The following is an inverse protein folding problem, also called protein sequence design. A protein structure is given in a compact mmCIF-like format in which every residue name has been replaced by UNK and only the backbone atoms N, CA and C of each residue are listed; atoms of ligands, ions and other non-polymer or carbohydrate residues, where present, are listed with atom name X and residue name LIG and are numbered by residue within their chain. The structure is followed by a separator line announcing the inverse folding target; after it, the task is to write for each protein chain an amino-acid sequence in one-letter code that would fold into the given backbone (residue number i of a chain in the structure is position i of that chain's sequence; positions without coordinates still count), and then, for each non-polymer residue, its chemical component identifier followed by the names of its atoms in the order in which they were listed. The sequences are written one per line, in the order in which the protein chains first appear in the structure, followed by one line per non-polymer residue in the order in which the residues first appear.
data_IF_411921111817
#
_entry.id   IF_411921111817
#
_cell.length_a   1.000
_cell.length_b   1.000
_cell.length_c   1.000
_cell.angle_alpha   90.00
_cell.angle_beta   90.00
_cell.angle_gamma   90.00
#
_symmetry.space_group_name_H-M   'P 1'
#
loop_
_entity.id
_entity.type
_entity.pdbx_description
1 polymer ?
#
# COMPACT_ATOMS: atom_id res chain seq x y z
N UNK A 1 38.31 -30.80 -21.29
CA UNK A 1 36.98 -30.41 -22.26
C UNK A 1 36.79 -28.77 -21.98
N UNK A 2 37.16 -28.30 -23.76
CA UNK A 2 37.02 -27.23 -23.26
C UNK A 2 35.52 -26.65 -24.29
N UNK A 3 34.80 -26.43 -23.27
CA UNK A 3 33.41 -25.83 -23.25
C UNK A 3 33.04 -24.69 -24.45
N UNK A 4 32.80 -25.18 -25.50
CA UNK A 4 32.64 -24.27 -27.03
C UNK A 4 31.69 -23.00 -26.71
N UNK A 5 32.07 -21.99 -26.40
CA UNK A 5 31.13 -21.02 -26.35
C UNK A 5 30.71 -20.68 -27.88
N UNK A 6 29.78 -20.53 -27.97
CA UNK A 6 29.00 -20.16 -29.03
C UNK A 6 28.83 -18.92 -29.43
N UNK A 7 29.50 -18.14 -30.68
CA UNK A 7 29.32 -17.06 -30.81
C UNK A 7 28.22 -16.68 -31.60
N UNK A 8 27.04 -16.19 -31.46
CA UNK A 8 26.18 -16.31 -32.06
C UNK A 8 24.43 -16.23 -31.65
N UNK A 9 24.31 -16.47 -30.18
CA UNK A 9 22.74 -15.29 -29.42
C UNK A 9 22.75 -14.25 -29.99
N UNK A 10 21.39 -14.19 -30.37
CA UNK A 10 20.78 -12.82 -30.54
C UNK A 10 20.87 -11.89 -29.64
N UNK A 11 21.90 -10.51 -29.60
CA UNK A 11 22.39 -9.69 -28.85
C UNK A 11 21.45 -8.91 -28.64
N UNK A 12 20.03 -8.68 -29.55
CA UNK A 12 18.47 -7.77 -29.49
C UNK A 12 17.49 -8.43 -28.10
N UNK A 13 17.23 -9.77 -28.36
CA UNK A 13 16.13 -10.32 -27.27
C UNK A 13 16.19 -9.57 -26.22
N UNK A 14 17.47 -9.51 -25.19
CA UNK A 14 17.29 -9.05 -23.48
C UNK A 14 16.39 -7.19 -23.95
N UNK A 15 17.25 -6.38 -24.64
CA UNK A 15 16.49 -5.09 -25.21
C UNK A 15 15.57 -4.81 -25.16
N UNK A 16 15.03 -6.01 -26.36
CA UNK A 16 13.69 -5.82 -26.88
C UNK A 16 12.73 -6.06 -25.85
N UNK A 17 13.20 -7.21 -25.14
CA UNK A 17 12.14 -8.01 -23.52
C UNK A 17 11.92 -6.90 -23.07
N UNK A 18 13.20 -6.43 -22.46
CA UNK A 18 13.38 -4.79 -21.18
C UNK A 18 12.43 -3.78 -21.82
N UNK A 19 12.16 -3.26 -23.30
CA UNK A 19 11.52 -2.38 -23.72
C UNK A 19 10.28 -2.77 -23.91
N UNK A 20 10.19 -4.08 -24.05
CA UNK A 20 7.94 -4.40 -23.77
C UNK A 20 7.52 -4.48 -22.25
N UNK A 21 8.36 -4.98 -21.42
CA UNK A 21 8.15 -4.92 -19.99
C UNK A 21 7.90 -3.05 -19.66
N UNK A 22 8.95 -2.37 -20.28
CA UNK A 22 8.78 -1.12 -19.65
C UNK A 22 7.43 -0.42 -19.92
N UNK A 23 7.42 -0.77 -21.62
CA UNK A 23 5.64 -0.44 -22.43
C UNK A 23 5.04 -1.22 -21.18
N UNK A 24 4.68 -2.08 -20.69
CA UNK A 24 3.30 -2.88 -20.34
C UNK A 24 3.70 -1.68 -18.63
N UNK A 25 4.63 -1.77 -17.98
CA UNK A 25 4.71 -0.63 -16.84
C UNK A 25 4.35 0.48 -16.93
N UNK A 26 4.61 1.10 -18.07
CA UNK A 26 4.29 2.61 -18.55
C UNK A 26 2.59 2.47 -18.41
N UNK A 27 1.80 1.66 -19.17
CA UNK A 27 0.70 1.26 -19.17
C UNK A 27 0.14 1.11 -17.75
N UNK A 28 0.54 0.21 -17.33
CA UNK A 28 -0.07 0.27 -15.76
C UNK A 28 0.03 1.41 -15.12
N UNK A 29 0.76 2.16 -15.17
CA UNK A 29 1.18 3.64 -14.30
C UNK A 29 0.08 4.80 -15.08
N UNK A 30 -0.28 4.13 -15.96
CA UNK A 30 -1.15 5.58 -17.25
C UNK A 30 -2.60 4.68 -16.88
N UNK A 31 -2.82 3.82 -16.54
CA UNK A 31 -3.91 3.11 -15.54
C UNK A 31 -4.66 3.95 -14.09
N UNK A 32 -4.73 5.03 -14.43
CA UNK A 32 -5.00 5.60 -13.52
C UNK A 32 -6.64 5.30 -13.09
N UNK A 33 -6.74 4.87 -11.89
CA UNK A 33 -7.68 4.70 -11.09
C UNK A 33 -8.59 6.09 -10.32
N UNK A 34 -7.96 7.07 -11.12
CA UNK A 34 -8.06 8.38 -10.53
C UNK A 34 -9.76 9.35 -10.68
N UNK A 35 -10.25 9.93 -9.67
CA UNK A 35 -11.25 10.41 -9.84
C UNK A 35 -12.91 9.56 -9.90
N UNK A 36 -12.80 8.84 -10.66
CA UNK A 36 -13.69 7.27 -10.28
C UNK A 36 -14.03 7.49 -9.03
N UNK A 37 -13.70 7.87 -7.70
CA UNK A 37 -14.56 8.20 -6.26
C UNK A 37 -15.84 8.67 -6.37
N UNK A 38 -16.06 9.67 -7.65
CA UNK A 38 -17.17 10.23 -7.75
C UNK A 38 -18.32 9.74 -8.53
N UNK A 39 -18.11 8.67 -8.90
CA UNK A 39 -19.06 7.75 -10.45
C UNK A 39 -19.61 6.83 -9.40
N UNK A 40 -20.58 5.71 -10.00
CA UNK A 40 -20.66 5.03 -9.16
C UNK A 40 -20.09 3.82 -9.61
N UNK A 41 -20.07 2.90 -8.37
CA UNK A 41 -19.67 1.83 -8.56
C UNK A 41 -19.58 1.03 -9.32
N UNK A 42 -20.58 0.39 -10.27
CA UNK A 42 -21.38 0.28 -11.17
C UNK A 42 -20.39 0.90 -12.51
N UNK A 43 -20.32 1.98 -12.79
CA UNK A 43 -20.01 2.49 -13.77
C UNK A 43 -18.41 1.76 -13.57
N UNK A 44 -17.74 2.60 -12.80
CA UNK A 44 -16.35 2.50 -12.67
C UNK A 44 -15.83 1.32 -13.11
N UNK A 45 -16.91 0.05 -12.52
CA UNK A 45 -16.41 -1.41 -12.60
C UNK A 45 -16.63 -1.61 -14.14
N UNK A 46 -17.44 -1.14 -14.65
CA UNK A 46 -17.58 -1.26 -16.38
C UNK A 46 -16.56 -0.69 -17.46
N UNK A 47 -15.68 0.37 -16.60
CA UNK A 47 -14.61 1.05 -17.51
C UNK A 47 -13.52 0.19 -16.80
N UNK A 48 -13.41 0.26 -15.86
CA UNK A 48 -12.08 -0.52 -15.29
C UNK A 48 -11.98 -1.92 -15.67
N UNK A 49 -12.49 -3.09 -15.62
CA UNK A 49 -12.71 -4.50 -15.35
C UNK A 49 -12.66 -4.36 -17.38
N UNK A 50 -12.19 -4.23 -18.49
CA UNK A 50 -12.31 -4.49 -19.31
C UNK A 50 -10.86 -3.92 -19.47
N UNK A 51 -10.47 -3.11 -19.02
CA UNK A 51 -8.98 -2.53 -19.07
C UNK A 51 -7.79 -3.48 -18.43
N UNK A 52 -8.73 -3.83 -17.26
CA UNK A 52 -7.97 -4.96 -16.22
C UNK A 52 -7.54 -5.90 -16.91
N UNK A 53 -8.74 -6.70 -17.67
CA UNK A 53 -8.38 -8.01 -18.56
C UNK A 53 -7.74 -7.71 -19.70
N UNK A 54 -7.30 -6.54 -20.28
CA UNK A 54 -6.36 -6.61 -21.37
C UNK A 54 -5.19 -6.66 -20.93
N UNK A 55 -5.36 -5.74 -20.23
CA UNK A 55 -3.39 -5.70 -19.27
C UNK A 55 -3.54 -6.78 -18.35
N UNK A 56 -4.29 -7.83 -17.89
CA UNK A 56 -3.54 -9.28 -17.57
C UNK A 56 -3.13 -10.39 -18.87
N UNK A 57 -3.91 -10.37 -19.72
CA UNK A 57 -3.60 -10.88 -20.99
C UNK A 57 -2.47 -10.97 -21.98
N UNK A 58 -2.11 -9.56 -21.92
CA UNK A 58 -0.51 -8.70 -22.70
C UNK A 58 0.30 -9.50 -21.72
N UNK A 59 0.25 -9.03 -20.49
CA UNK A 59 0.65 -9.35 -19.15
C UNK A 59 1.43 -11.16 -19.38
N UNK A 60 0.10 -11.85 -19.46
CA UNK A 60 0.22 -13.16 -19.69
C UNK A 60 1.05 -13.65 -20.94
N UNK A 61 0.62 -13.18 -22.29
CA UNK A 61 1.34 -13.39 -23.10
C UNK A 61 2.89 -12.80 -22.94
N UNK A 62 3.18 -11.75 -22.76
CA UNK A 62 4.54 -11.42 -22.46
C UNK A 62 5.63 -12.38 -21.67
N UNK A 63 4.98 -12.87 -20.18
CA UNK A 63 5.71 -13.65 -19.57
C UNK A 63 5.81 -14.70 -19.55
N UNK A 64 4.93 -15.55 -20.63
CA UNK A 64 5.08 -17.03 -21.29
C UNK A 64 6.19 -16.91 -22.26
N UNK A 65 6.23 -16.08 -23.20
CA UNK A 65 6.79 -15.96 -23.99
C UNK A 65 8.80 -15.81 -23.39
N UNK A 66 8.95 -15.53 -22.42
CA UNK A 66 10.07 -15.13 -21.55
C UNK A 66 10.55 -16.63 -20.28
N UNK A 67 8.97 -17.35 -20.26
CA UNK A 67 9.28 -18.51 -20.03
C UNK A 67 9.61 -19.53 -21.13
N UNK A 68 9.11 -19.41 -22.23
CA UNK A 68 9.78 -20.12 -23.18
C UNK A 68 11.11 -20.03 -23.49
N UNK A 69 11.63 -18.54 -24.22
CA UNK A 69 12.86 -18.62 -24.16
C UNK A 69 13.21 -18.79 -23.17
N UNK A 70 13.33 -18.80 -22.12
CA UNK A 70 14.11 -19.17 -20.53
C UNK A 70 14.38 -20.83 -20.82
N UNK A 71 13.36 -21.69 -21.08
CA UNK A 71 13.56 -22.98 -21.47
C UNK A 71 14.45 -23.22 -22.55
N UNK A 72 14.30 -22.94 -24.05
CA UNK A 72 14.97 -22.99 -25.13
C UNK A 72 16.62 -22.71 -25.05
N UNK A 73 16.66 -21.79 -24.07
CA UNK A 73 18.34 -21.57 -24.36
C UNK A 73 18.98 -20.35 -23.41
N UNK A 74 18.52 -19.98 -22.76
CA UNK A 74 18.70 -18.75 -21.69
C UNK A 74 19.19 -19.72 -20.43
N UNK A 75 20.76 -20.25 -20.44
CA UNK A 75 21.34 -20.59 -19.69
C UNK A 75 20.81 -20.91 -18.42
N UNK A 76 20.84 -22.41 -17.55
CA UNK A 76 20.29 -23.00 -16.33
C UNK A 76 20.27 -22.33 -15.23
N UNK A 77 20.88 -21.10 -14.92
CA UNK A 77 21.26 -20.61 -14.16
C UNK A 77 20.19 -18.74 -14.05
N UNK A 78 19.88 -19.07 -14.99
CA UNK A 78 18.62 -17.29 -15.53
C UNK A 78 17.49 -17.67 -14.66
N UNK A 79 17.95 -16.30 -13.31
CA UNK A 79 16.68 -15.52 -13.05
C UNK A 79 15.66 -15.21 -13.52
N UNK A 80 15.65 -14.49 -14.66
CA UNK A 80 14.20 -14.03 -15.00
C UNK A 80 13.71 -14.57 -15.37
N UNK A 81 13.90 -16.19 -15.69
CA UNK A 81 12.78 -17.70 -16.07
C UNK A 81 11.83 -17.86 -14.93
N UNK A 82 12.80 -17.85 -13.71
CA UNK A 82 12.08 -17.97 -12.59
C UNK A 82 10.75 -17.50 -11.92
N UNK A 83 11.19 -15.98 -12.67
CA UNK A 83 10.17 -14.61 -12.17
C UNK A 83 9.28 -14.63 -12.90
N UNK A 84 9.71 -15.14 -14.11
CA UNK A 84 8.18 -15.12 -15.49
C UNK A 84 7.57 -16.21 -15.02
N UNK A 85 7.97 -17.37 -14.60
CA UNK A 85 7.17 -18.29 -13.96
C UNK A 85 6.13 -18.26 -13.06
N UNK A 86 6.83 -17.43 -11.84
CA UNK A 86 5.97 -17.22 -10.44
C UNK A 86 4.85 -16.08 -10.88
N UNK A 87 5.30 -14.94 -11.81
CA UNK A 87 4.05 -14.13 -12.53
C UNK A 87 3.04 -14.46 -13.44
N UNK A 88 3.80 -16.03 -14.44
CA UNK A 88 2.55 -16.40 -14.91
C UNK A 88 1.64 -17.29 -13.92
N UNK A 89 1.98 -17.71 -12.74
CA UNK A 89 1.39 -18.88 -12.29
C UNK A 89 0.45 -17.85 -11.19
N UNK A 90 0.39 -16.59 -10.47
CA UNK A 90 -0.51 -15.39 -9.81
C UNK A 90 -1.40 -14.76 -11.15
N UNK A 91 -0.88 -14.63 -12.16
CA UNK A 91 -1.70 -13.86 -13.55
C UNK A 91 -2.75 -14.89 -13.83
N UNK A 92 -1.93 -16.47 -14.15
CA UNK A 92 -3.32 -17.47 -14.00
C UNK A 92 -4.42 -17.25 -12.74
N UNK A 93 -3.91 -17.17 -11.97
CA UNK A 93 -5.11 -17.42 -10.55
C UNK A 93 -5.76 -16.01 -11.06
N UNK A 94 -5.12 -14.52 -11.25
CA UNK A 94 -6.13 -13.43 -11.36
C UNK A 94 -7.07 -13.58 -12.53
N UNK A 95 -6.16 -13.90 -13.52
CA UNK A 95 -7.40 -14.19 -14.59
C UNK A 95 -8.25 -15.02 -14.45
N UNK A 96 -8.12 -16.40 -13.64
CA UNK A 96 -9.59 -17.12 -13.17
C UNK A 96 -10.50 -16.26 -11.95
N UNK A 97 -9.85 -15.53 -11.27
CA UNK A 97 -10.60 -14.98 -10.40
C UNK A 97 -11.47 -13.75 -10.71
N UNK A 98 -10.89 -13.04 -12.11
CA UNK A 98 -11.44 -12.00 -12.56
C UNK A 98 -12.60 -12.49 -13.91
N UNK A 99 -12.05 -13.88 -14.20
CA UNK A 99 -13.40 -14.88 -15.68
C UNK A 99 -14.75 -15.05 -14.74
N UNK A 100 -14.40 -15.58 -13.02
CA UNK A 100 -15.58 -15.86 -11.82
C UNK A 100 -16.23 -14.84 -11.37
N UNK A 101 -15.59 -13.46 -11.27
CA UNK A 101 -15.53 -12.05 -10.52
C UNK A 101 -17.10 -12.29 -11.22
N UNK A 102 -18.16 -13.06 -10.91
CA UNK A 102 -19.73 -12.86 -11.62
C UNK A 102 -20.42 -11.26 -11.16
N UNK A 103 -20.97 -11.15 -12.16
CA UNK A 103 -21.82 -9.87 -11.96
C UNK A 103 -22.56 -9.60 -10.41
N UNK A 104 -22.56 -10.55 -9.64
CA UNK A 104 -23.41 -10.58 -8.51
C UNK A 104 -21.87 -9.86 -7.55
N UNK A 105 -21.08 -10.23 -7.93
CA UNK A 105 -19.83 -8.87 -6.97
C UNK A 105 -20.31 -7.74 -6.94
N UNK A 106 -20.14 -7.19 -5.60
CA UNK A 106 -20.27 -5.76 -5.25
C UNK A 106 -19.88 -5.15 -6.37
N UNK A 107 -19.81 -3.90 -7.20
CA UNK A 107 -19.07 -3.50 -7.85
C UNK A 107 -17.82 -2.65 -7.44
N UNK A 108 -17.53 -2.51 -5.83
CA UNK A 108 -16.69 -1.70 -5.04
C UNK A 108 -15.54 -3.28 -5.12
N UNK A 109 -16.27 -4.46 -4.96
CA UNK A 109 -14.55 -5.67 -5.02
C UNK A 109 -14.79 -6.02 -6.28
N UNK A 110 -15.22 -5.29 -7.16
CA UNK A 110 -14.17 -5.93 -8.43
C UNK A 110 -13.12 -4.57 -8.87
N UNK A 111 -13.45 -3.35 -8.55
CA UNK A 111 -12.71 -2.40 -8.61
C UNK A 111 -11.70 -2.41 -7.50
N UNK A 112 -11.94 -3.13 -6.13
CA UNK A 112 -10.74 -3.80 -5.81
C UNK A 112 -9.81 -5.02 -6.15
N UNK A 113 -10.30 -5.88 -6.89
CA UNK A 113 -9.53 -6.97 -7.21
C UNK A 113 -8.85 -6.50 -8.77
N UNK A 114 -9.26 -5.11 -9.41
CA UNK A 114 -8.15 -4.70 -10.57
C UNK A 114 -7.38 -3.27 -9.75
N UNK A 115 -7.55 -3.15 -8.68
CA UNK A 115 -6.40 -2.64 -7.93
C UNK A 115 -5.25 -3.70 -7.33
N UNK A 116 -5.89 -4.60 -6.95
CA UNK A 116 -5.13 -5.90 -7.04
C UNK A 116 -3.82 -6.42 -8.01
N UNK A 117 -4.71 -6.67 -9.06
CA UNK A 117 -4.23 -6.80 -10.46
C UNK A 117 -3.46 -5.85 -11.16
N UNK A 118 -3.78 -4.56 -10.71
CA UNK A 118 -2.23 -3.57 -11.29
C UNK A 118 -1.69 -3.94 -10.09
N UNK A 119 -1.51 -3.82 -8.92
CA UNK A 119 -0.23 -3.85 -7.94
C UNK A 119 0.67 -4.95 -8.29
N UNK A 120 0.32 -6.40 -8.89
CA UNK A 120 0.53 -7.70 -8.68
C UNK A 120 1.41 -7.65 -10.37
N UNK A 121 0.85 -6.74 -11.16
CA UNK A 121 1.05 -6.88 -12.61
C UNK A 121 2.61 -5.93 -12.33
N UNK A 122 2.56 -4.77 -11.77
CA UNK A 122 3.44 -3.85 -11.30
C UNK A 122 4.97 -4.71 -10.58
N UNK A 123 4.53 -5.41 -9.84
CA UNK A 123 5.44 -5.82 -9.23
C UNK A 123 6.63 -6.86 -9.89
N UNK A 124 5.21 -7.41 -10.19
CA UNK A 124 6.13 -8.66 -11.77
C UNK A 124 6.55 -7.63 -12.62
N UNK A 125 6.26 -6.97 -13.20
CA UNK A 125 7.04 -5.98 -14.05
C UNK A 125 8.11 -5.17 -13.78
N UNK A 126 8.27 -5.08 -12.16
CA UNK A 126 9.57 -3.98 -11.74
C UNK A 126 10.47 -5.20 -11.28
N UNK A 127 10.35 -6.34 -10.60
CA UNK A 127 11.29 -7.69 -10.30
C UNK A 127 11.82 -8.05 -11.84
N UNK A 128 11.14 -8.18 -12.99
CA UNK A 128 11.32 -8.41 -14.30
C UNK A 128 12.41 -7.54 -14.84
N UNK A 129 12.16 -6.04 -14.50
CA UNK A 129 13.31 -5.32 -15.11
C UNK A 129 14.71 -4.91 -14.05
N UNK A 130 14.27 -5.11 -12.59
CA UNK A 130 15.59 -5.15 -12.29
C UNK A 130 16.41 -6.71 -12.81
N UNK A 131 15.75 -7.24 -12.93
CA UNK A 131 17.24 -8.92 -13.64
C UNK A 131 16.75 -8.65 -15.08
N UNK A 132 16.40 -8.04 -15.95
CA UNK A 132 16.35 -7.79 -17.55
C UNK A 132 17.79 -6.71 -17.69
N UNK A 133 17.62 -5.66 -16.86
CA UNK A 133 18.35 -4.45 -17.03
C UNK A 133 19.29 -4.62 -16.12
N UNK A 134 20.81 -4.68 -16.99
CA UNK A 134 22.52 -4.60 -16.56
C UNK A 134 22.65 -3.76 -15.59
N UNK A 135 21.22 -2.27 -15.19
CA UNK A 135 21.42 -0.99 -14.60
C UNK A 135 22.03 -1.12 -13.13
N UNK A 136 23.04 -0.51 -12.59
CA UNK A 136 23.43 -0.67 -11.50
C UNK A 136 22.50 -0.81 -10.44
N UNK A 137 22.74 -1.36 -9.18
CA UNK A 137 21.78 -1.43 -8.05
C UNK A 137 20.97 -0.04 -8.02
N UNK A 138 21.93 1.13 -8.16
CA UNK A 138 21.60 2.55 -7.77
C UNK A 138 20.31 3.29 -8.39
N UNK A 139 19.62 2.57 -9.53
CA UNK A 139 18.68 3.70 -10.09
C UNK A 139 17.08 2.61 -9.70
N UNK A 140 17.76 1.32 -9.18
CA UNK A 140 16.42 0.52 -8.42
C UNK A 140 16.33 1.22 -7.03
N UNK A 141 17.38 1.30 -6.36
CA UNK A 141 17.22 2.20 -5.36
C UNK A 141 16.38 3.71 -4.80
N UNK A 142 16.71 4.42 -6.22
CA UNK A 142 15.47 5.69 -6.18
C UNK A 142 14.02 5.84 -7.09
N UNK A 143 13.69 4.11 -7.38
CA UNK A 143 12.47 4.03 -7.60
C UNK A 143 11.29 3.25 -6.18
N UNK A 144 12.15 2.36 -5.19
CA UNK A 144 11.79 2.15 -4.09
C UNK A 144 12.32 3.58 -2.93
N UNK A 145 12.99 3.99 -2.61
CA UNK A 145 13.09 5.04 -2.20
C UNK A 145 11.88 6.34 -2.75
N UNK A 146 11.28 6.91 -3.60
CA UNK A 146 9.86 7.60 -3.99
C UNK A 146 8.83 6.81 -3.77
N UNK A 147 8.53 5.55 -3.81
CA UNK A 147 7.87 4.64 -3.03
C UNK A 147 7.96 4.76 -1.70
N UNK A 148 8.54 4.67 -1.14
CA UNK A 148 9.01 4.70 0.31
C UNK A 148 8.38 5.91 0.99
N UNK A 149 8.82 7.15 0.53
CA UNK A 149 8.47 8.52 0.64
C UNK A 149 6.90 8.64 0.11
N UNK A 150 6.66 8.34 -0.79
CA UNK A 150 4.86 8.00 -1.27
C UNK A 150 4.18 7.73 -0.01
N UNK A 151 5.06 6.30 0.71
CA UNK A 151 3.96 5.45 1.30
C UNK A 151 3.86 6.43 2.89
N UNK A 152 4.97 6.87 2.99
CA UNK A 152 5.36 7.77 4.50
C UNK A 152 4.36 8.81 4.64
N UNK A 153 4.32 9.62 3.12
CA UNK A 153 3.41 11.03 3.21
C UNK A 153 1.93 10.70 3.46
N UNK A 154 2.05 9.32 2.80
CA UNK A 154 0.48 8.60 2.99
C UNK A 154 -0.18 8.37 4.54
N UNK A 155 1.01 7.78 5.01
CA UNK A 155 0.74 7.41 6.31
C UNK A 155 0.56 8.54 7.37
N UNK A 156 1.76 9.50 7.43
CA UNK A 156 1.54 10.77 8.10
C UNK A 156 0.36 11.44 8.18
N UNK A 157 -0.05 11.27 6.36
CA UNK A 157 -1.15 12.14 6.41
C UNK A 157 -2.59 11.42 6.98
N UNK A 158 -2.70 10.28 7.15
CA UNK A 158 -3.12 9.29 7.89
C UNK A 158 -2.95 9.37 9.33
N UNK A 159 -2.37 9.55 9.71
CA UNK A 159 -1.65 9.67 11.28
C UNK A 159 -2.32 11.05 11.44
N UNK A 160 -2.09 12.06 10.99
CA UNK A 160 -2.55 13.77 11.05
C UNK A 160 -4.59 13.68 11.20
N UNK A 161 -4.90 12.68 10.68
CA UNK A 161 -6.09 12.80 10.65
C UNK A 161 -7.24 12.34 11.68
N UNK A 162 -6.29 11.01 12.23
CA UNK A 162 -6.61 10.22 13.23
C UNK A 162 -6.26 11.38 14.16
N UNK A 163 -5.32 11.69 14.48
CA UNK A 163 -5.22 12.46 15.39
C UNK A 163 -6.01 13.45 15.65
N UNK A 164 -6.39 14.57 14.25
CA UNK A 164 -7.59 15.31 14.81
C UNK A 164 -8.91 14.93 15.18
N UNK A 165 -9.15 13.92 14.72
CA UNK A 165 -10.63 13.52 15.10
C UNK A 165 -10.20 13.07 17.03
N UNK A 166 -9.35 12.26 17.41
CA UNK A 166 -9.52 11.55 18.38
C UNK A 166 -9.44 13.08 19.42
N UNK A 167 -8.57 14.12 18.70
CA UNK A 167 -8.97 15.70 19.24
C UNK A 167 -10.19 16.18 19.61
N UNK A 168 -10.68 15.87 18.71
CA UNK A 168 -12.44 16.57 18.33
C UNK A 168 -13.39 15.70 19.23
N UNK A 169 -13.25 14.35 18.85
CA UNK A 169 -14.25 13.59 19.91
C UNK A 169 -14.18 13.84 21.02
N UNK A 170 -13.14 13.78 21.89
CA UNK A 170 -13.16 14.06 23.72
C UNK A 170 -13.88 15.40 23.95
N UNK A 171 -13.99 16.22 22.23
CA UNK A 171 -14.74 17.45 23.12
C UNK A 171 -16.36 17.37 22.17
N UNK A 172 -16.72 16.68 21.80
CA UNK A 172 -18.19 16.42 20.93
C UNK A 172 -18.78 14.54 21.59
N UNK A 173 -18.36 14.48 22.56
CA UNK A 173 -19.24 13.01 23.33
C UNK A 173 -20.26 13.28 23.45
N UNK A 174 -21.04 14.34 23.89
CA UNK A 174 -22.83 14.56 23.77
C UNK A 174 -22.98 14.88 23.26
N UNK A 175 -22.96 15.51 21.97
CA UNK A 175 -23.38 16.04 20.98
C UNK A 175 -23.34 15.76 19.00
N UNK A 176 -24.42 14.96 18.95
CA UNK A 176 -23.89 13.96 17.61
C UNK A 176 -23.81 15.33 16.24
N UNK A 177 -24.61 16.22 16.35
CA UNK A 177 -24.28 17.57 15.14
C UNK A 177 -23.10 18.03 15.44
N UNK A 178 -22.01 18.20 16.43
CA UNK A 178 -21.09 18.79 16.87
C UNK A 178 -20.24 17.61 16.13
N UNK A 179 -19.92 16.26 16.19
CA UNK A 179 -19.03 15.31 16.34
C UNK A 179 -19.52 15.11 14.35
N UNK A 180 -20.35 15.37 13.85
CA UNK A 180 -20.47 14.73 12.39
C UNK A 180 -20.18 15.88 11.44
N UNK A 181 -20.24 17.04 12.34
CA UNK A 181 -19.41 18.60 11.69
C UNK A 181 -17.93 18.47 11.57
N UNK A 182 -17.50 17.90 12.80
CA UNK A 182 -15.97 17.55 12.86
C UNK A 182 -15.24 16.76 12.34
N UNK A 183 -16.34 15.27 12.10
CA UNK A 183 -15.84 14.38 10.93
C UNK A 183 -15.90 14.82 9.17
N UNK A 184 -17.36 15.38 9.19
CA UNK A 184 -16.95 16.28 7.70
C UNK A 184 -16.02 16.56 7.68
N UNK A 185 -15.82 17.73 8.47
CA UNK A 185 -14.61 18.66 8.30
C UNK A 185 -12.91 17.93 8.20
N UNK A 186 -12.68 16.99 8.81
CA UNK A 186 -11.75 16.39 8.74
C UNK A 186 -11.61 15.42 7.29
N UNK A 187 -12.49 14.70 6.79
CA UNK A 187 -12.95 14.41 5.66
C UNK A 187 -12.41 15.14 4.39
N UNK A 188 -13.34 16.64 5.01
CA UNK A 188 -13.06 17.18 3.52
C UNK A 188 -11.61 17.55 3.40
N UNK A 189 -10.66 18.16 4.44
CA UNK A 189 -9.70 18.20 5.24
C UNK A 189 -8.57 17.06 4.16
N UNK A 190 -9.10 15.49 4.82
CA UNK A 190 -7.94 14.47 4.14
C UNK A 190 -8.35 14.53 2.31
N UNK A 191 -9.39 14.36 2.08
CA UNK A 191 -9.67 14.94 0.44
C UNK A 191 -9.27 15.68 -0.19
N UNK A 192 -8.94 17.05 0.42
CA UNK A 192 -8.45 18.37 -0.15
C UNK A 192 -6.95 17.87 -0.25
N UNK A 193 -6.09 16.93 0.58
CA UNK A 193 -4.98 16.85 0.55
C UNK A 193 -4.21 16.29 -0.92
N UNK A 194 -3.08 16.51 -1.06
CA UNK A 194 -2.23 16.21 -2.06
C UNK A 194 -1.93 14.31 -2.21
N UNK A 195 -1.72 14.15 -0.67
CA UNK A 195 -1.51 12.77 -0.52
C UNK A 195 -3.20 12.01 -0.74
N UNK A 196 -3.95 12.47 -1.19
CA UNK A 196 -5.55 11.53 -1.40
C UNK A 196 -4.88 10.68 -2.13
N UNK A 197 -4.58 11.18 -3.32
CA UNK A 197 -4.36 10.67 -4.45
C UNK A 197 -3.53 9.44 -4.54
N UNK A 198 -2.93 9.31 -3.24
CA UNK A 198 -2.24 7.81 -3.20
C UNK A 198 -2.44 7.39 -2.35
N UNK A 199 -3.49 7.52 -1.91
CA UNK A 199 -3.86 6.49 -0.98
C UNK A 199 -5.30 5.15 -2.64
N UNK A 200 -4.87 4.10 -1.70
CA UNK A 200 -6.05 3.01 -2.32
C UNK A 200 -7.08 3.21 -2.42
N UNK A 201 -7.74 3.33 -4.07
CA UNK A 201 -9.48 3.41 -4.36
C UNK A 201 -9.79 2.89 -3.63
N UNK A 202 -9.98 1.48 -3.38
CA UNK A 202 -10.92 1.40 -2.17
C UNK A 202 -10.92 2.29 -0.70
N UNK A 203 -10.04 2.50 -0.17
CA UNK A 203 -9.60 3.28 0.70
C UNK A 203 -10.67 5.05 0.29
N UNK A 204 -10.05 5.34 -0.76
CA UNK A 204 -10.77 6.62 -1.49
C UNK A 204 -12.53 6.49 -1.54
N UNK A 205 -12.68 5.09 -1.60
CA UNK A 205 -14.44 5.11 -1.85
C UNK A 205 -15.06 5.00 -0.49
N UNK A 206 -14.12 4.46 0.11
CA UNK A 206 -15.19 4.45 1.64
C UNK A 206 -15.15 6.01 2.18
N UNK A 207 -14.10 6.33 2.34
CA UNK A 207 -14.20 8.23 2.13
C UNK A 207 -15.01 8.57 1.98
N UNK A 208 -15.10 8.49 0.29
CA UNK A 208 -16.63 9.17 -0.10
C UNK A 208 -17.67 8.92 0.04
N UNK A 209 -17.86 7.79 0.31
CA UNK A 209 -19.24 6.96 0.92
C UNK A 209 -19.33 7.13 2.39
N UNK A 210 -18.53 7.39 3.66
CA UNK A 210 -18.62 8.01 4.70
C UNK A 210 -19.07 9.51 4.41
N UNK A 211 -18.28 10.23 3.91
CA UNK A 211 -18.54 11.81 3.60
C UNK A 211 -19.74 12.09 2.87
N UNK A 212 -20.37 10.86 2.08
CA UNK A 212 -21.79 10.98 1.94
C UNK A 212 -22.85 11.14 2.46
N UNK A 213 -22.62 9.90 3.27
CA UNK A 213 -23.07 9.87 4.19
C UNK A 213 -23.84 10.68 5.73
N UNK A 214 -22.85 11.51 6.02
CA UNK A 214 -22.71 12.44 7.00
C UNK A 214 -23.34 13.99 6.28
N UNK A 215 -23.23 13.72 5.30
CA UNK A 215 -23.71 14.77 3.91
C UNK A 215 -25.48 14.84 4.04
N UNK A 216 -25.96 13.85 3.98
CA UNK A 216 -26.93 13.41 3.98
C UNK A 216 -27.38 13.36 5.16
N UNK A 217 -26.43 12.84 6.43
CA UNK A 217 -27.33 13.24 7.98
C UNK A 217 -27.47 14.49 8.03
N UNK A 218 -26.46 15.00 8.19
CA UNK A 218 -26.71 16.56 7.89
C UNK A 218 -27.93 17.29 7.47
N UNK A 219 -28.17 17.20 6.04
CA UNK A 219 -29.11 17.56 5.25
C UNK A 219 -30.68 17.69 6.22
N UNK A 220 -30.71 16.30 6.39
CA UNK A 220 -31.99 15.23 6.53
C UNK A 220 -32.55 16.56 7.38
N UNK A 221 -34.08 16.16 7.67
CA UNK A 221 -35.61 17.39 8.40
C UNK A 221 -34.98 16.45 9.97
N UNK A 222 -35.09 15.03 9.72
CA UNK A 222 -34.95 14.35 11.25
C UNK A 222 -33.46 13.60 11.37
N UNK A 223 -33.03 14.34 12.01
CA UNK A 223 -31.12 14.07 12.23
C UNK A 223 -31.16 12.71 13.56
N UNK A 224 -31.61 12.02 12.67
CA UNK A 224 -31.64 10.10 13.61
C UNK A 224 -30.31 10.76 14.60
N UNK A 225 -29.98 10.18 16.33
CA UNK A 225 -29.19 10.27 16.51
C UNK A 225 -28.56 8.74 16.29
N UNK A 226 -29.58 7.36 16.23
CA UNK A 226 -29.10 6.46 15.71
C UNK A 226 -27.99 6.01 14.56
N UNK A 227 -28.50 6.88 13.64
CA UNK A 227 -27.86 7.31 11.88
C UNK A 227 -26.61 7.51 12.53
N UNK A 228 -26.52 8.92 12.68
CA UNK A 228 -25.08 9.26 13.18
C UNK A 228 -24.24 8.61 14.00
N UNK A 229 -24.88 8.06 14.81
CA UNK A 229 -23.63 6.94 15.62
C UNK A 229 -23.01 5.80 14.72
N UNK A 230 -24.23 5.09 13.71
CA UNK A 230 -23.12 4.14 12.76
C UNK A 230 -22.47 5.02 11.74
N UNK A 231 -22.82 5.89 10.93
CA UNK A 231 -21.88 7.06 10.25
C UNK A 231 -20.99 6.91 11.07
N UNK A 232 -20.37 7.26 12.55
CA UNK A 232 -19.70 7.78 13.51
C UNK A 232 -18.66 6.14 13.71
N UNK A 233 -19.67 5.33 13.72
CA UNK A 233 -18.87 3.43 13.60
C UNK A 233 -18.06 3.54 12.26
N UNK A 234 -18.69 3.81 11.58
CA UNK A 234 -18.08 3.58 10.42
C UNK A 234 -16.57 4.02 9.68
N UNK A 235 -17.00 5.60 10.25
CA UNK A 235 -15.58 6.04 10.30
C UNK A 235 -14.24 6.27 11.21
N UNK A 236 -14.72 5.24 12.32
CA UNK A 236 -13.99 4.61 13.37
C UNK A 236 -13.14 3.63 12.78
N UNK A 237 -14.23 2.73 12.13
CA UNK A 237 -13.69 1.44 11.49
C UNK A 237 -12.77 1.60 10.30
N UNK A 238 -13.19 3.12 9.88
CA UNK A 238 -12.11 3.50 8.38
C UNK A 238 -10.68 3.97 9.50
N UNK A 239 -10.60 4.88 10.13
CA UNK A 239 -9.46 5.23 11.11
C UNK A 239 -8.70 4.27 11.31
N UNK A 240 -9.16 3.06 11.79
CA UNK A 240 -8.90 1.54 12.47
C UNK A 240 -7.90 1.22 10.97
N UNK A 241 -8.52 0.39 10.23
CA UNK A 241 -8.74 0.14 8.86
C UNK A 241 -7.25 0.66 8.26
N UNK A 242 -7.12 2.06 8.66
CA UNK A 242 -6.17 2.75 7.77
C UNK A 242 -4.69 2.76 8.34
N UNK A 243 -4.32 1.93 9.63
CA UNK A 243 -3.57 1.51 10.32
C UNK A 243 -2.56 0.71 9.38
N UNK A 244 -3.31 -0.57 8.54
CA UNK A 244 -3.06 -1.51 7.31
C UNK A 244 -1.85 -0.64 6.64
N UNK A 245 -1.77 0.49 6.40
CA UNK A 245 -1.02 1.14 5.00
C UNK A 245 0.50 0.89 6.03
N UNK A 246 0.33 0.63 7.63
CA UNK A 246 1.89 0.40 7.99
C UNK A 246 2.24 -1.31 7.96
N UNK A 247 1.57 -2.06 7.41
CA UNK A 247 1.61 -3.43 7.11
C UNK A 247 2.46 -3.67 5.36
N UNK A 248 2.68 -2.37 4.81
CA UNK A 248 3.24 -2.43 3.65
C UNK A 248 4.68 -2.93 3.65
N UNK A 249 4.98 -3.50 2.74
CA UNK A 249 6.09 -4.12 2.77
C UNK A 249 7.33 -3.23 2.98
N UNK A 250 7.61 -2.10 1.77
CA UNK A 250 8.30 -1.05 1.71
C UNK A 250 8.81 -0.16 2.59
N UNK A 251 7.13 -0.24 3.38
CA UNK A 251 7.45 0.57 5.03
C UNK A 251 7.75 0.03 6.14
N UNK A 252 7.36 -1.52 6.34
CA UNK A 252 7.70 -2.00 7.05
C UNK A 252 9.17 -2.39 7.20
N UNK A 253 10.33 -2.38 6.00
CA UNK A 253 11.56 -2.72 6.02
C UNK A 253 11.87 -1.36 6.37
N UNK A 254 11.38 -0.35 6.04
CA UNK A 254 11.64 1.07 6.02
C UNK A 254 11.98 1.27 7.76
N UNK A 255 10.75 0.62 8.46
CA UNK A 255 10.45 1.01 9.89
C UNK A 255 11.15 0.39 10.61
N UNK A 256 11.84 -0.90 10.49
CA UNK A 256 12.87 -1.89 11.06
C UNK A 256 14.10 -1.47 11.08
N UNK A 257 14.78 -1.33 9.74
CA UNK A 257 16.08 0.00 9.84
C UNK A 257 15.54 1.33 10.49
N UNK A 258 15.13 2.04 10.75
CA UNK A 258 14.65 3.39 11.30
C UNK A 258 14.82 2.57 12.79
N UNK A 259 13.81 2.19 13.15
CA UNK A 259 14.02 1.53 14.62
C UNK A 259 15.02 1.29 15.12
N UNK A 260 16.09 0.25 14.32
CA UNK A 260 16.87 -0.71 14.45
C UNK A 260 17.88 0.99 14.91
N UNK A 261 18.32 1.15 13.55
CA UNK A 261 19.33 2.74 14.34
C UNK A 261 18.87 3.57 14.72
N UNK A 262 17.90 3.77 15.33
CA UNK A 262 16.87 4.53 16.57
C UNK A 262 17.87 3.96 17.87
N UNK A 263 17.71 2.52 17.84
CA UNK A 263 17.87 1.87 19.07
C UNK A 263 19.59 1.67 18.92
N UNK A 264 20.25 1.71 18.41
CA UNK A 264 21.97 1.53 18.18
C UNK A 264 22.23 3.08 18.59
N UNK A 265 21.54 4.10 18.06
CA UNK A 265 21.85 5.76 18.12
C UNK A 265 21.49 6.19 19.85
N UNK A 266 20.65 5.24 20.89
CA UNK A 266 20.37 5.38 21.67
C UNK A 266 21.29 4.72 22.78
N UNK A 267 21.67 3.45 22.39
CA UNK A 267 22.23 2.32 22.65
C UNK A 267 24.10 3.50 23.54
N UNK A 268 24.01 3.25 24.83
CA UNK A 268 25.12 3.88 25.80
C UNK A 268 24.85 5.56 26.03
N UNK A 269 23.74 5.80 25.95
CA UNK A 269 23.45 7.17 26.35
C UNK A 269 22.90 7.20 27.78
N UNK A 270 22.94 8.25 28.21
CA UNK A 270 22.91 8.76 29.44
C UNK A 270 20.99 8.41 29.55
N UNK A 271 20.08 7.48 30.59
CA UNK A 271 18.73 7.34 30.29
C UNK A 271 17.86 9.04 30.53
N UNK A 272 18.52 9.86 31.12
CA UNK A 272 18.02 11.24 31.39
C UNK A 272 18.22 12.10 30.13
N UNK A 273 19.32 12.06 29.41
CA UNK A 273 19.22 12.45 28.61
C UNK A 273 18.20 13.07 27.32
N UNK A 274 17.74 14.08 26.55
CA UNK A 274 17.23 14.45 25.47
C UNK A 274 17.32 13.47 23.85
N UNK A 275 16.42 13.41 23.24
CA UNK A 275 16.66 12.59 21.89
C UNK A 275 17.59 13.46 20.94
N UNK A 276 18.49 13.08 20.81
CA UNK A 276 19.46 13.47 19.73
C UNK A 276 19.05 14.32 18.26
N UNK A 277 18.86 15.92 18.70
CA UNK A 277 18.64 16.32 16.94
C UNK A 277 19.07 15.76 16.15
N UNK A 278 20.20 15.19 15.26
CA UNK A 278 20.16 14.13 14.13
C UNK A 278 19.32 13.05 14.04
N UNK A 279 18.52 12.89 15.16
CA UNK A 279 17.82 11.88 14.87
C UNK A 279 16.22 12.27 14.74
N UNK A 280 16.01 13.57 14.93
CA UNK A 280 14.19 14.01 14.33
C UNK A 280 14.19 13.89 13.50
N UNK A 281 14.75 13.60 12.18
CA UNK A 281 14.12 13.32 10.53
C UNK A 281 13.33 11.93 10.74
N UNK A 282 14.43 10.53 11.55
CA UNK A 282 14.29 9.61 11.80
C UNK A 282 13.24 9.20 12.48
N UNK A 283 13.28 9.83 13.59
CA UNK A 283 11.68 9.75 14.27
C UNK A 283 10.87 9.81 13.77
N UNK A 284 10.46 11.66 12.73
CA UNK A 284 9.51 12.06 12.45
C UNK A 284 9.00 11.30 11.08
N UNK A 285 10.02 10.36 10.41
CA UNK A 285 9.51 9.53 9.36
C UNK A 285 8.37 8.15 10.28
N UNK A 286 9.21 8.06 11.08
CA UNK A 286 8.00 7.33 11.65
C UNK A 286 6.69 7.16 12.77
N UNK A 287 5.72 8.90 12.28
CA UNK A 287 5.05 9.07 12.95
C UNK A 287 3.96 8.31 12.04
N UNK A 288 2.97 8.08 12.96
CA UNK A 288 1.63 7.24 12.70
C UNK A 288 1.72 5.65 12.81
N UNK A 289 3.06 5.65 13.04
CA UNK A 289 3.51 3.91 12.77
C UNK A 289 2.66 3.16 14.34
N UNK A 290 2.92 3.79 15.44
CA UNK A 290 2.62 3.48 16.74
C UNK A 290 1.89 4.44 17.31
N UNK A 291 0.76 4.70 18.22
CA UNK A 291 0.14 5.28 19.25
C UNK A 291 1.17 5.99 20.02
N UNK A 292 1.72 5.16 21.12
CA UNK A 292 2.92 5.37 21.76
C UNK A 292 3.61 6.32 21.18
N UNK A 293 4.47 5.59 20.13
CA UNK A 293 5.52 6.79 19.73
C UNK A 293 4.85 7.79 19.26
N UNK A 294 3.74 8.44 18.79
CA UNK A 294 3.29 9.49 18.24
C UNK A 294 3.23 10.57 19.03
N UNK A 295 2.54 10.05 20.75
CA UNK A 295 2.60 10.44 21.19
C UNK A 295 4.05 11.24 22.50
N UNK A 296 5.59 10.35 21.89
CA UNK A 296 6.61 11.01 22.03
C UNK A 296 6.74 11.93 20.84
N UNK A 297 6.66 11.84 19.96
CA UNK A 297 6.63 12.57 18.82
C UNK A 297 6.00 14.00 19.12
N UNK A 298 4.92 14.09 19.24
CA UNK A 298 4.11 15.64 19.56
C UNK A 298 4.35 15.88 20.92
N UNK A 299 5.15 15.51 22.00
CA UNK A 299 5.24 15.84 22.98
C UNK A 299 5.73 17.44 22.92
N UNK A 300 5.00 17.98 23.76
CA UNK A 300 6.18 19.43 24.18
C UNK A 300 7.01 19.93 25.24
N UNK A 301 6.99 18.62 25.71
CA UNK A 301 8.00 18.48 27.32
C UNK A 301 9.15 17.67 26.18
N UNK A 302 10.68 17.72 26.66
CA UNK A 302 11.60 16.97 25.88
C UNK A 302 11.86 15.51 26.51
N UNK A 303 11.92 14.58 25.85
CA UNK A 303 11.78 12.86 26.30
C UNK A 303 12.76 12.76 26.58
N UNK A 304 13.11 11.88 27.25
CA UNK A 304 14.35 10.86 27.70
C UNK A 304 15.01 10.09 27.19
N UNK A 305 15.90 9.71 26.43
CA UNK A 305 16.85 8.23 26.00
C UNK A 305 16.03 7.46 26.42
N UNK A 306 15.74 7.46 27.81
CA UNK A 306 15.11 6.12 28.15
C UNK A 306 13.55 5.60 27.45
N UNK A 307 12.59 6.83 27.40
CA UNK A 307 10.83 6.98 27.22
C UNK A 307 11.58 6.40 25.86
N UNK A 308 12.32 6.79 24.81
CA UNK A 308 12.45 6.50 23.53
C UNK A 308 13.13 5.18 23.24
N UNK A 309 13.64 4.93 24.35
CA UNK A 309 14.13 2.83 24.16
C UNK A 309 13.11 1.87 24.93
N UNK A 310 12.42 2.26 25.71
CA UNK A 310 10.73 1.57 26.11
C UNK A 310 10.13 1.29 25.33
N UNK A 311 9.57 3.00 24.75
CA UNK A 311 9.01 2.25 23.01
C UNK A 311 9.55 1.72 22.01
N UNK A 312 10.74 2.04 21.60
CA UNK A 312 11.39 0.79 20.71
C UNK A 312 11.05 -0.69 21.33
N UNK A 313 11.52 -0.66 22.23
CA UNK A 313 11.38 -2.14 22.73
C UNK A 313 10.25 -2.66 22.72
N UNK A 314 9.25 -1.98 22.87
CA UNK A 314 7.50 -2.79 22.83
C UNK A 314 7.33 -2.63 21.49
N UNK A 315 7.47 -1.77 20.56
CA UNK A 315 7.11 -2.10 18.79
C UNK A 315 7.92 -2.83 18.89
N UNK A 316 9.21 -3.51 18.52
CA UNK A 316 9.83 -4.34 18.16
C UNK A 316 9.24 -5.68 18.70
N UNK A 317 8.90 -5.69 20.16
CA UNK A 317 8.32 -6.51 20.73
C UNK A 317 7.04 -7.35 20.34
N UNK A 318 6.08 -5.92 19.66
CA UNK A 318 5.14 -6.54 19.56
C UNK A 318 4.78 -6.94 17.76
N UNK A 319 5.85 -6.45 16.83
CA UNK A 319 6.32 -7.16 15.60
C UNK A 319 6.87 -8.17 15.54
N UNK A 320 7.59 -8.71 16.84
CA UNK A 320 8.31 -10.03 16.58
C UNK A 320 7.02 -11.07 17.40
N UNK A 321 6.00 -10.73 17.60
CA UNK A 321 5.04 -11.56 17.86
C UNK A 321 4.26 -12.34 16.40
N UNK A 322 4.55 -13.85 15.89
CA UNK A 322 3.74 -13.96 14.97
C UNK A 322 3.02 -13.59 15.02
N UNK A 323 2.05 -12.43 13.70
CA UNK A 323 0.56 -12.13 13.40
C UNK A 323 -0.05 -13.70 13.33
N UNK A 324 -1.09 -13.83 13.92
CA UNK A 324 -2.28 -15.03 14.75
C UNK A 324 -2.46 -15.13 12.99
N UNK A 325 -2.72 -15.91 12.15
CA UNK A 325 -2.89 -16.06 10.93
C UNK A 325 -3.95 -15.27 10.37
N UNK A 326 -3.91 -14.64 9.48
CA UNK A 326 -5.42 -13.82 8.89
C UNK A 326 -6.54 -14.81 8.93
N UNK A 327 -7.52 -14.75 9.73
CA UNK A 327 -8.51 -15.64 9.57
C UNK A 327 -9.11 -15.38 8.08
N UNK A 328 -9.18 -14.51 7.11
CA UNK A 328 -9.28 -14.24 5.76
C UNK A 328 -8.33 -14.54 4.81
N UNK A 329 -7.60 -14.98 4.99
CA UNK A 329 -6.10 -16.34 4.26
C UNK A 329 -7.32 -17.07 3.82
N UNK A 330 -8.19 -17.11 2.64
CA UNK A 330 -9.14 -17.82 1.94
C UNK A 330 -8.06 -19.04 2.12
N UNK A 331 -9.08 -20.44 2.53
CA UNK A 331 -8.21 -21.83 2.63
C UNK A 331 -7.59 -22.08 1.44
N UNK A 332 -6.56 -22.56 1.29
CA UNK A 332 -6.07 -22.88 -0.49
C UNK A 332 -6.72 -23.69 -0.41
N UNK A 333 -7.55 -24.13 -1.51
CA UNK A 333 -8.45 -25.36 -1.89
C UNK A 333 -7.28 -26.19 -2.06
N UNK A 334 -7.35 -27.14 -1.39
CA UNK A 334 -6.59 -28.48 -1.41
C UNK A 334 -7.00 -28.99 -2.57
N UNK A 335 -6.00 -29.55 -3.43
CA UNK A 335 -6.61 -30.32 -4.62
C UNK A 335 -7.03 -31.55 -3.95
N UNK A 336 -8.02 -32.19 -4.44
CA UNK A 336 -8.97 -33.52 -4.04
C UNK A 336 -8.19 -34.72 -4.26
#
# INVERSE_FOLDING_TARGET
MSTRIRPGGSTGAPAELLAQVRALNLELEQWRLYGLESESAEHVAAHVMPVGARLLSRAHELFASLEDDAAEGLAAETRPGDIAYFALLEITKLQSTLSNASPELPPWRRVELCELIRGQLMNACSALQRVLSEEPEAELDEVQEREVARALRVRSRLAAFRAGLAAGARTAIDDPTRRMRLAGTALAMLVGSTEYQDFRLSDRMLVRAIQRDILAWMSSAQRDAREAQRVWEDLMGFVELSRQVNRHVSLSRHDEGALARLATSLAGRPAYDPLPSPLEPLVRALWGLHPRLDALIESTKPRTCAAWRDCIRDIRGEQARPSVADPLALPSARPA
#
